data_IF_478338275815
#
_entry.id   IF_478338275815
#
_cell.length_a   1.000
_cell.length_b   1.000
_cell.length_c   1.000
_cell.angle_alpha   90.00
_cell.angle_beta   90.00
_cell.angle_gamma   90.00
#
_symmetry.space_group_name_H-M   'P 1'
#
loop_
_entity.id
_entity.type
_entity.pdbx_description
1 polymer ?
#
# COMPACT_ATOMS: atom_id res chain seq x y z
N UNK A 1 -56.63 -17.41 -28.47
CA UNK A 1 -55.53 -16.48 -27.63
C UNK A 1 -54.44 -17.40 -26.74
N UNK A 2 -55.55 -18.26 -26.10
CA UNK A 2 -54.17 -19.30 -25.30
C UNK A 2 -52.93 -19.58 -25.76
N UNK A 3 -53.23 -20.09 -26.73
CA UNK A 3 -51.46 -21.28 -27.80
C UNK A 3 -50.57 -20.12 -28.20
N UNK A 4 -51.20 -18.50 -28.60
CA UNK A 4 -50.13 -18.03 -29.08
C UNK A 4 -49.25 -17.18 -28.02
N UNK A 5 -49.83 -17.36 -26.66
CA UNK A 5 -49.04 -17.19 -24.97
C UNK A 5 -47.99 -18.59 -24.67
N UNK A 6 -48.22 -19.48 -25.03
CA UNK A 6 -47.75 -20.24 -24.80
C UNK A 6 -46.34 -20.26 -25.87
N UNK A 7 -46.35 -20.11 -26.99
CA UNK A 7 -45.38 -20.29 -27.44
C UNK A 7 -44.33 -18.77 -27.78
N UNK A 8 -44.94 -17.83 -27.60
CA UNK A 8 -43.96 -16.58 -26.51
C UNK A 8 -43.45 -17.27 -25.62
N UNK A 9 -44.33 -17.54 -24.81
CA UNK A 9 -43.39 -18.08 -23.56
C UNK A 9 -42.35 -19.00 -23.59
N UNK A 10 -42.31 -19.60 -24.35
CA UNK A 10 -41.25 -20.68 -24.95
C UNK A 10 -40.18 -20.73 -25.47
N UNK A 11 -40.50 -19.14 -26.58
CA UNK A 11 -39.73 -18.61 -27.43
C UNK A 11 -38.32 -17.41 -26.33
N UNK A 12 -39.28 -17.29 -25.17
CA UNK A 12 -38.08 -16.10 -24.37
C UNK A 12 -36.85 -16.85 -23.51
N UNK A 13 -37.59 -17.98 -23.17
CA UNK A 13 -36.93 -18.88 -22.05
C UNK A 13 -35.20 -19.39 -22.78
N UNK A 14 -35.06 -19.49 -24.08
CA UNK A 14 -33.65 -19.89 -24.61
C UNK A 14 -32.69 -18.50 -24.58
N UNK A 15 -33.68 -17.48 -24.98
CA UNK A 15 -32.48 -16.11 -25.25
C UNK A 15 -32.00 -15.63 -23.33
N UNK A 16 -32.78 -16.02 -22.62
CA UNK A 16 -32.18 -15.55 -21.15
C UNK A 16 -30.88 -16.38 -20.76
N UNK A 17 -30.77 -17.50 -21.71
CA UNK A 17 -29.50 -18.11 -21.19
C UNK A 17 -28.13 -17.73 -21.84
N UNK A 18 -28.19 -16.77 -22.46
CA UNK A 18 -27.58 -16.80 -23.32
C UNK A 18 -26.29 -15.41 -22.75
N UNK A 19 -26.67 -14.65 -21.75
CA UNK A 19 -26.02 -13.77 -21.01
C UNK A 19 -25.36 -14.27 -19.88
N UNK A 20 -24.44 -15.84 -20.11
CA UNK A 20 -23.48 -15.93 -19.06
C UNK A 20 -22.23 -15.28 -19.21
N UNK A 21 -22.15 -14.09 -18.32
CA UNK A 21 -21.29 -13.26 -18.55
C UNK A 21 -19.87 -14.18 -18.38
N UNK A 22 -19.12 -14.17 -18.85
CA UNK A 22 -17.23 -14.73 -19.06
C UNK A 22 -16.83 -13.87 -18.15
N UNK A 23 -17.25 -14.38 -16.58
CA UNK A 23 -16.55 -13.78 -15.14
C UNK A 23 -15.35 -14.06 -14.65
N UNK A 24 -15.03 -14.30 -16.07
CA UNK A 24 -13.38 -15.20 -15.43
C UNK A 24 -12.11 -14.22 -16.07
N UNK A 25 -12.16 -13.12 -17.55
CA UNK A 25 -11.23 -12.68 -17.90
C UNK A 25 -10.96 -11.51 -16.47
N UNK A 26 -9.38 -11.21 -16.55
CA UNK A 26 -9.08 -10.31 -15.66
C UNK A 26 -7.86 -9.12 -16.20
N UNK A 27 -8.03 -7.98 -16.24
CA UNK A 27 -7.14 -7.00 -17.25
C UNK A 27 -5.68 -7.27 -16.64
N UNK A 28 -4.46 -7.26 -17.53
CA UNK A 28 -3.01 -7.30 -17.07
C UNK A 28 -3.13 -6.77 -15.81
N UNK A 29 -3.40 -5.19 -15.65
CA UNK A 29 -3.31 -4.63 -14.78
C UNK A 29 -4.00 -4.98 -12.90
N UNK A 30 -4.86 -5.49 -13.14
CA UNK A 30 -5.44 -6.13 -12.21
C UNK A 30 -4.80 -7.24 -11.69
N UNK A 31 -3.99 -8.26 -11.88
CA UNK A 31 -3.47 -9.45 -12.14
C UNK A 31 -1.90 -9.51 -11.89
N UNK A 32 -1.52 -8.03 -12.44
CA UNK A 32 -0.05 -8.09 -12.18
C UNK A 32 0.96 -6.12 -11.78
N UNK A 33 1.95 -6.41 -11.88
CA UNK A 33 2.89 -5.19 -11.95
C UNK A 33 3.90 -5.10 -12.90
N UNK A 34 4.37 -3.33 -13.19
CA UNK A 34 5.90 -3.51 -14.18
C UNK A 34 6.35 -3.35 -13.38
N UNK A 35 7.77 -4.10 -13.12
CA UNK A 35 9.01 -4.09 -13.02
C UNK A 35 9.57 -2.60 -13.40
N UNK A 36 9.79 -2.23 -11.41
CA UNK A 36 10.43 -0.85 -11.79
C UNK A 36 9.18 0.44 -11.31
N UNK A 37 7.65 -0.58 -10.89
CA UNK A 37 6.85 0.20 -10.91
C UNK A 37 6.04 0.49 -9.41
N UNK A 38 6.61 0.93 -8.87
CA UNK A 38 6.53 0.58 -6.90
C UNK A 38 6.72 1.44 -5.99
N UNK A 39 5.42 1.17 -4.93
CA UNK A 39 5.64 2.25 -4.15
C UNK A 39 7.12 2.27 -3.33
N UNK A 40 7.84 3.22 -2.98
CA UNK A 40 9.08 3.43 -1.88
C UNK A 40 8.53 4.10 -0.79
N UNK A 41 8.47 2.80 0.40
CA UNK A 41 8.96 3.37 1.46
C UNK A 41 9.76 4.38 2.54
N UNK A 42 9.40 5.27 2.90
CA UNK A 42 10.20 6.46 3.25
C UNK A 42 10.18 6.85 4.74
N UNK A 43 10.72 6.93 5.13
CA UNK A 43 11.21 7.27 7.09
C UNK A 43 12.34 8.19 7.26
N UNK A 44 11.51 9.19 8.54
CA UNK A 44 12.13 10.26 8.99
C UNK A 44 12.12 9.97 10.61
N UNK A 45 13.02 10.61 10.88
CA UNK A 45 12.85 11.06 12.57
C UNK A 45 12.92 12.77 12.79
N UNK A 46 12.32 12.87 13.83
CA UNK A 46 11.72 14.24 13.99
C UNK A 46 11.28 14.63 14.89
N UNK A 47 11.25 15.44 15.64
CA UNK A 47 10.07 16.65 16.76
C UNK A 47 9.03 17.06 16.27
N UNK A 48 8.21 16.64 17.06
CA UNK A 48 6.56 17.64 17.52
C UNK A 48 6.49 18.61 18.24
N UNK A 49 6.38 19.79 17.95
CA UNK A 49 6.32 20.81 18.48
C UNK A 49 4.56 21.30 19.00
N UNK A 50 5.03 22.05 20.14
CA UNK A 50 3.47 23.17 20.65
C UNK A 50 2.34 22.08 21.23
N UNK A 51 2.61 20.91 21.96
CA UNK A 51 1.99 19.99 22.38
C UNK A 51 1.88 20.38 23.89
N UNK A 52 0.27 20.62 24.02
CA UNK A 52 -0.13 21.19 25.21
C UNK A 52 0.01 20.21 26.47
N UNK A 53 1.48 20.25 26.94
CA UNK A 53 2.14 19.62 28.02
C UNK A 53 2.06 18.21 27.90
N UNK A 54 1.54 17.62 27.05
CA UNK A 54 1.15 16.05 26.20
C UNK A 54 2.54 15.37 25.90
N UNK A 55 3.53 16.25 25.75
CA UNK A 55 4.95 15.67 25.06
C UNK A 55 5.54 14.73 26.46
N UNK A 56 6.78 14.54 25.69
CA UNK A 56 7.58 13.35 26.54
C UNK A 56 8.03 14.22 28.01
N UNK A 57 8.23 12.87 29.32
CA UNK A 57 9.15 12.92 30.06
C UNK A 57 10.12 13.78 29.60
N UNK A 58 10.97 13.86 30.97
CA UNK A 58 12.51 14.55 30.57
C UNK A 58 12.96 13.53 31.29
N UNK A 59 13.56 12.74 30.08
CA UNK A 59 14.83 11.55 29.99
C UNK A 59 15.81 11.91 28.91
N UNK A 60 17.55 11.48 29.32
CA UNK A 60 18.28 11.60 28.22
C UNK A 60 18.06 11.55 26.99
N UNK A 61 17.27 10.46 26.67
CA UNK A 61 17.26 10.55 24.69
C UNK A 61 16.66 11.73 24.17
N UNK A 62 15.25 12.15 24.94
CA UNK A 62 14.76 13.08 24.41
C UNK A 62 15.07 14.19 24.54
N UNK A 63 16.02 14.82 25.57
CA UNK A 63 17.11 15.96 25.57
C UNK A 63 18.10 15.95 24.85
N UNK A 64 18.57 14.90 24.78
CA UNK A 64 19.67 14.96 23.56
C UNK A 64 19.59 15.36 22.25
N UNK A 65 18.26 14.71 21.59
CA UNK A 65 17.21 14.73 20.42
C UNK A 65 17.05 16.26 20.05
N UNK A 66 16.17 16.74 21.52
CA UNK A 66 16.04 18.21 21.38
C UNK A 66 17.21 18.99 20.76
N UNK A 67 18.35 19.12 21.70
CA UNK A 67 19.67 19.68 21.20
C UNK A 67 20.42 19.13 20.44
N UNK A 68 20.48 18.54 19.65
CA UNK A 68 20.50 17.78 18.14
C UNK A 68 19.80 18.64 17.00
N UNK A 69 18.68 18.84 17.17
CA UNK A 69 17.61 18.93 16.22
C UNK A 69 17.78 20.81 16.52
N UNK A 70 18.45 21.50 17.92
CA UNK A 70 18.73 23.00 17.82
C UNK A 70 20.18 22.97 17.34
N UNK A 71 20.94 22.11 17.21
CA UNK A 71 22.14 22.54 16.82
C UNK A 71 22.38 21.99 15.18
N UNK A 72 20.91 21.92 14.85
CA UNK A 72 21.35 21.95 13.35
C UNK A 72 20.89 22.81 12.81
N UNK A 73 19.47 23.69 13.72
CA UNK A 73 19.07 25.32 13.35
C UNK A 73 20.14 26.43 13.96
N UNK A 74 21.43 25.83 14.06
CA UNK A 74 22.26 27.03 14.86
C UNK A 74 22.19 27.33 15.77
N UNK A 75 21.49 27.07 16.72
CA UNK A 75 20.99 27.62 18.79
C UNK A 75 21.57 26.44 19.04
N UNK A 76 22.73 26.78 19.75
CA UNK A 76 23.64 26.33 20.90
C UNK A 76 23.06 26.63 22.11
N UNK A 77 22.62 25.41 23.23
CA UNK A 77 22.36 25.76 24.32
C UNK A 77 23.44 25.46 25.15
N UNK A 78 23.58 25.88 26.10
CA UNK A 78 24.26 25.61 27.01
C UNK A 78 23.85 24.11 27.91
N UNK A 79 24.92 23.09 28.16
CA UNK A 79 24.80 22.21 28.89
C UNK A 79 24.24 21.87 30.28
N UNK A 80 24.29 23.13 30.94
CA UNK A 80 23.52 23.18 32.32
C UNK A 80 22.41 23.49 32.03
N UNK A 81 21.47 24.12 30.81
CA UNK A 81 20.66 23.89 30.98
C UNK A 81 19.72 22.68 30.51
N UNK A 82 19.03 22.41 31.59
CA UNK A 82 17.55 21.45 31.10
C UNK A 82 16.13 21.94 30.51
N UNK A 83 15.42 21.68 29.17
CA UNK A 83 14.97 22.19 28.23
C UNK A 83 13.82 21.01 29.24
N UNK A 84 12.78 22.09 29.14
CA UNK A 84 11.15 21.38 29.43
C UNK A 84 10.81 20.52 28.41
N UNK A 85 10.76 18.91 28.38
CA UNK A 85 10.36 18.26 27.23
C UNK A 85 8.84 18.30 27.17
N UNK A 86 7.96 18.68 28.19
CA UNK A 86 6.21 18.37 27.93
C UNK A 86 5.53 18.77 26.80
N UNK A 87 6.26 20.00 25.78
CA UNK A 87 5.65 20.20 24.91
C UNK A 87 6.24 19.94 23.91
N UNK A 88 6.95 18.82 23.94
CA UNK A 88 8.10 18.05 22.34
C UNK A 88 7.56 16.45 22.76
N UNK A 89 7.58 15.99 21.24
CA UNK A 89 8.06 14.73 21.82
C UNK A 89 8.52 14.64 20.06
N UNK A 90 9.54 13.22 20.79
CA UNK A 90 10.62 12.57 19.29
C UNK A 90 9.42 11.78 18.50
N UNK A 91 9.59 11.96 17.46
CA UNK A 91 8.48 10.89 16.56
C UNK A 91 9.49 10.42 15.16
N UNK A 92 8.64 9.04 14.81
CA UNK A 92 9.50 8.67 13.61
C UNK A 92 7.58 9.19 12.52
N UNK A 93 8.72 9.06 11.21
CA UNK A 93 7.69 9.83 10.22
C UNK A 93 7.71 8.91 9.15
N UNK A 94 6.81 8.46 8.62
CA UNK A 94 6.37 7.18 7.67
C UNK A 94 5.36 8.21 6.48
N UNK A 95 6.50 7.65 5.18
CA UNK A 95 5.47 8.13 4.25
C UNK A 95 5.52 7.16 2.73
N UNK A 96 4.64 7.25 2.28
CA UNK A 96 4.87 6.20 0.87
C UNK A 96 4.85 7.25 -0.38
N UNK A 97 5.97 7.19 -0.60
CA UNK A 97 6.34 7.36 -2.19
C UNK A 97 6.34 7.05 -3.23
N UNK A 98 4.89 7.00 -3.94
CA UNK A 98 4.48 6.94 -5.36
C UNK A 98 5.63 6.67 -6.27
N UNK A 99 5.36 5.73 -7.52
CA UNK A 99 6.37 5.58 -8.22
C UNK A 99 6.30 6.66 -9.27
N UNK A 100 7.13 7.33 -10.32
CA UNK A 100 7.36 8.55 -10.75
C UNK A 100 6.98 9.64 -10.31
N UNK A 101 6.47 9.68 -9.07
CA UNK A 101 6.85 10.73 -7.98
C UNK A 101 7.72 12.43 -8.60
N UNK A 102 7.19 13.24 -8.96
CA UNK A 102 8.11 14.17 -9.46
C UNK A 102 8.43 15.41 -8.05
N UNK A 103 9.54 15.92 -8.18
CA UNK A 103 9.74 17.07 -7.64
C UNK A 103 9.17 17.76 -7.50
N UNK A 104 8.44 18.54 -5.89
CA UNK A 104 7.34 19.29 -5.71
C UNK A 104 6.29 18.85 -5.45
N UNK A 105 6.20 17.95 -6.12
CA UNK A 105 4.90 16.68 -5.61
C UNK A 105 4.76 16.73 -3.75
N UNK A 106 3.44 16.82 -3.36
CA UNK A 106 3.23 16.59 -2.10
C UNK A 106 2.63 15.11 -1.59
N UNK A 107 3.30 14.62 -0.40
CA UNK A 107 2.53 12.87 0.08
C UNK A 107 2.11 13.08 1.09
N UNK A 108 1.12 12.27 1.69
CA UNK A 108 0.88 12.32 3.26
C UNK A 108 1.86 11.45 3.95
N UNK A 109 1.75 12.44 4.81
CA UNK A 109 2.61 11.71 6.12
C UNK A 109 2.02 10.89 7.17
N UNK A 110 2.59 9.97 7.89
CA UNK A 110 2.09 9.43 8.84
C UNK A 110 2.89 10.18 10.22
N UNK A 111 3.00 10.12 11.27
CA UNK A 111 3.65 10.92 12.17
C UNK A 111 3.33 9.67 14.04
N UNK A 112 4.32 9.05 14.29
CA UNK A 112 3.95 8.55 15.68
C UNK A 112 5.17 8.59 16.26
N UNK A 113 4.90 9.10 17.62
CA UNK A 113 5.45 9.04 19.10
C UNK A 113 6.29 7.87 18.79
N UNK A 114 7.79 8.28 19.58
CA UNK A 114 8.73 6.83 20.07
C UNK A 114 8.80 6.88 21.68
N UNK A 115 8.30 8.17 22.53
CA UNK A 115 9.12 7.64 24.07
C UNK A 115 7.40 7.35 24.60
N UNK A 116 7.14 8.64 25.80
CA UNK A 116 6.64 8.84 26.34
C UNK A 116 5.06 9.71 26.15
N UNK A 117 5.48 10.44 25.43
CA UNK A 117 4.26 11.28 24.87
C UNK A 117 2.75 10.75 25.14
N UNK A 118 1.89 11.69 25.63
CA UNK A 118 0.84 10.72 25.99
C UNK A 118 -0.26 11.52 24.93
N UNK A 119 0.08 12.22 24.05
CA UNK A 119 -0.60 12.91 22.61
C UNK A 119 0.30 13.54 21.82
N UNK A 120 -0.19 13.67 20.73
CA UNK A 120 0.38 14.40 19.22
C UNK A 120 -0.31 15.61 19.02
N UNK A 121 -1.73 15.23 19.65
CA UNK A 121 -2.95 16.81 19.32
C UNK A 121 -2.34 17.85 19.69
N UNK A 122 -2.46 18.76 18.38
CA UNK A 122 -2.12 20.31 18.66
C UNK A 122 -0.98 20.54 18.28
N UNK A 123 0.03 19.61 18.23
CA UNK A 123 1.25 19.70 17.61
C UNK A 123 1.70 19.91 16.47
N UNK A 124 2.75 20.14 15.85
CA UNK A 124 3.69 20.74 14.37
C UNK A 124 4.87 19.85 14.54
N UNK A 125 4.62 19.27 13.43
CA UNK A 125 6.01 18.56 12.74
C UNK A 125 6.96 19.62 12.70
N UNK A 126 7.90 19.97 13.11
CA UNK A 126 9.11 20.55 12.64
C UNK A 126 9.85 19.68 11.33
N UNK A 127 10.69 20.48 10.71
CA UNK A 127 11.05 19.87 9.20
C UNK A 127 12.02 18.59 9.45
N UNK A 128 11.40 17.50 8.72
CA UNK A 128 12.24 16.60 8.80
C UNK A 128 12.57 15.88 7.88
N UNK A 129 14.12 15.22 7.57
CA UNK A 129 14.19 14.48 6.36
C UNK A 129 13.87 13.34 6.18
N UNK A 130 13.16 12.97 4.91
CA UNK A 130 12.74 11.30 4.86
C UNK A 130 13.39 10.58 3.76
N UNK A 131 13.91 9.25 4.44
CA UNK A 131 15.03 8.73 3.39
C UNK A 131 14.36 7.50 3.16
N UNK A 132 15.19 7.05 1.78
CA UNK A 132 14.26 5.41 1.41
C UNK A 132 15.53 4.66 1.97
N UNK A 133 15.45 3.37 1.73
CA UNK A 133 16.00 2.29 2.43
C UNK A 133 17.78 2.50 1.76
N UNK A 134 18.10 3.18 0.83
CA UNK A 134 19.57 3.68 0.32
C UNK A 134 20.03 4.79 1.32
N UNK A 135 19.61 5.09 2.53
CA UNK A 135 19.64 6.21 3.05
C UNK A 135 19.44 7.62 2.35
N UNK A 136 19.37 7.58 1.67
CA UNK A 136 19.37 9.05 0.75
C UNK A 136 18.27 9.72 0.92
N UNK A 137 18.26 10.88 1.02
CA UNK A 137 16.75 11.71 1.17
C UNK A 137 15.80 11.67 -0.30
N UNK A 138 14.32 11.55 -0.05
CA UNK A 138 13.91 11.77 -1.08
C UNK A 138 12.69 12.96 -0.78
N UNK A 139 12.27 13.00 0.29
CA UNK A 139 11.50 14.57 0.58
C UNK A 139 11.71 14.86 2.30
N UNK A 140 10.96 15.97 2.17
CA UNK A 140 11.01 16.54 3.50
C UNK A 140 9.25 16.98 3.85
N UNK A 141 9.10 16.28 5.04
CA UNK A 141 7.86 16.67 5.72
C UNK A 141 7.84 17.50 6.89
N UNK A 142 6.86 18.79 7.04
CA UNK A 142 6.68 19.47 7.91
C UNK A 142 5.08 19.75 7.87
N UNK A 143 4.49 20.21 9.12
CA UNK A 143 3.46 20.49 8.94
C UNK A 143 2.57 20.40 10.35
N UNK A 144 0.89 20.27 10.50
CA UNK A 144 0.56 20.37 12.08
C UNK A 144 -0.56 19.53 11.79
N UNK A 145 -0.40 18.52 13.18
CA UNK A 145 -0.88 17.32 13.28
C UNK A 145 -2.45 16.86 13.32
N UNK A 146 -3.15 16.50 12.04
CA UNK A 146 -3.97 15.94 12.59
C UNK A 146 -4.30 14.37 12.84
N UNK A 147 -4.74 14.44 14.65
CA UNK A 147 -4.56 13.46 15.59
C UNK A 147 -6.48 12.87 15.65
N UNK A 148 -6.41 11.89 15.70
CA UNK A 148 -7.85 10.80 15.57
C UNK A 148 -7.90 10.26 16.86
N UNK A 149 -9.05 10.68 17.93
CA UNK A 149 -9.03 10.30 18.79
C UNK A 149 -8.75 11.03 20.45
N UNK A 150 -9.06 10.29 21.07
CA UNK A 150 -8.72 11.59 22.35
C UNK A 150 -8.46 10.38 23.63
N UNK A 151 -7.71 10.80 24.79
CA UNK A 151 -7.74 9.92 26.01
C UNK A 151 -7.93 10.83 26.93
N UNK A 152 -8.48 10.48 27.90
CA UNK A 152 -8.99 11.73 29.20
C UNK A 152 -8.49 10.36 30.42
N UNK A 153 -7.79 10.96 30.88
CA UNK A 153 -7.28 10.21 32.44
C UNK A 153 -7.85 11.00 33.69
N UNK A 154 -8.60 9.95 34.51
CA UNK A 154 -9.15 10.39 35.40
C UNK A 154 -8.46 10.83 36.96
N UNK A 155 -8.42 11.75 38.25
CA UNK A 155 -7.98 11.81 38.83
C UNK A 155 -7.71 11.03 40.04
N UNK A 156 -8.93 10.14 39.99
CA UNK A 156 -8.64 8.78 40.35
C UNK A 156 -8.20 7.57 39.69
N UNK A 157 -6.95 7.92 38.36
CA UNK A 157 -6.37 6.81 37.69
C UNK A 157 -7.04 6.07 36.98
N UNK A 158 -8.49 6.39 36.59
CA UNK A 158 -9.53 6.43 35.75
C UNK A 158 -8.61 6.44 34.20
N UNK A 159 -8.72 5.77 33.02
CA UNK A 159 -8.07 6.07 31.86
C UNK A 159 -9.47 5.55 30.88
N UNK A 160 -9.44 7.04 30.13
CA UNK A 160 -10.35 6.47 28.67
C UNK A 160 -9.48 6.79 27.48
N UNK A 161 -9.10 5.91 26.59
CA UNK A 161 -8.60 6.14 25.44
C UNK A 161 -9.43 5.93 23.92
N UNK A 162 -9.54 6.22 23.37
CA UNK A 162 -10.74 6.59 22.36
C UNK A 162 -9.88 6.47 20.91
N UNK A 163 -9.35 5.45 19.96
CA UNK A 163 -8.29 5.79 19.13
C UNK A 163 -6.66 5.82 19.66
N UNK A 164 -5.80 6.18 19.03
CA UNK A 164 -4.46 6.53 19.37
C UNK A 164 -3.96 7.29 19.37
N UNK A 165 -3.57 8.15 20.39
CA UNK A 165 -3.46 9.85 20.58
C UNK A 165 -1.80 10.12 20.11
N UNK A 166 -1.21 8.73 20.10
CA UNK A 166 0.29 9.32 19.86
C UNK A 166 0.72 8.74 18.30
N UNK A 167 -0.27 8.93 17.30
CA UNK A 167 -0.12 8.68 15.52
C UNK A 167 -1.38 10.06 15.38
N UNK A 168 -0.66 10.27 14.50
CA UNK A 168 -1.34 11.69 13.55
C UNK A 168 -0.84 11.70 12.00
N UNK A 169 -1.55 12.33 11.28
CA UNK A 169 -1.13 12.41 9.71
C UNK A 169 -1.40 13.98 9.28
N UNK A 170 -0.41 14.39 8.57
CA UNK A 170 -0.60 15.51 7.44
C UNK A 170 -0.80 15.31 6.85
N UNK A 171 -1.92 15.69 6.03
CA UNK A 171 -2.31 15.46 4.56
C UNK A 171 -1.23 16.22 3.56
N UNK A 172 -0.68 15.94 2.77
CA UNK A 172 0.10 16.64 1.85
C UNK A 172 1.31 16.95 2.76
N UNK A 173 1.83 16.26 3.66
CA UNK A 173 2.90 16.94 4.72
C UNK A 173 4.29 16.85 4.84
N UNK A 174 4.69 16.14 3.26
CA UNK A 174 5.92 16.06 3.24
C UNK A 174 6.06 16.81 1.00
N UNK A 175 6.85 17.30 1.15
CA UNK A 175 7.07 18.04 -0.58
C UNK A 175 8.50 16.45 -0.96
N UNK A 176 8.41 16.10 -2.22
CA UNK A 176 9.20 15.42 -3.21
C UNK A 176 10.37 16.14 -3.41
N UNK A 177 11.66 15.67 -2.58
CA UNK A 177 12.83 16.67 -2.95
C UNK A 177 13.62 16.23 -4.40
N UNK A 178 13.15 14.80 -4.42
CA UNK A 178 14.59 13.53 -5.15
C UNK A 178 13.14 12.90 -6.08
N UNK A 179 13.51 12.31 -7.06
CA UNK A 179 12.80 11.38 -7.49
C UNK A 179 13.79 10.19 -7.36
N UNK A 180 12.81 8.88 -7.11
CA UNK A 180 13.44 7.47 -7.68
C UNK A 180 13.89 7.20 -8.66
N UNK A 181 15.12 6.96 -8.90
CA UNK A 181 15.46 6.14 -10.30
C UNK A 181 14.45 4.93 -10.32
N UNK A 182 14.26 4.83 -11.77
CA UNK A 182 13.67 3.43 -12.10
C UNK A 182 13.94 2.59 -13.39
N UNK A 183 14.17 1.51 -13.30
CA UNK A 183 14.74 1.17 -14.74
C UNK A 183 13.14 1.06 -15.63
N UNK A 184 12.06 1.51 -15.12
CA UNK A 184 11.05 1.21 -16.07
C UNK A 184 11.46 1.93 -17.80
N UNK A 185 12.07 2.93 -17.84
CA UNK A 185 12.54 3.54 -19.22
C UNK A 185 13.52 3.28 -19.78
N UNK A 186 14.41 2.27 -19.09
CA UNK A 186 15.47 1.46 -19.47
C UNK A 186 15.47 0.12 -20.46
N UNK A 187 16.53 0.48 -21.38
CA UNK A 187 16.51 -1.01 -22.14
C UNK A 187 15.36 -1.07 -23.26
N UNK A 188 15.20 -2.19 -24.34
CA UNK A 188 14.45 -2.55 -24.93
C UNK A 188 13.44 -3.56 -24.63
N UNK A 189 13.31 -3.66 -23.45
CA UNK A 189 12.22 -5.06 -22.65
C UNK A 189 11.93 -4.44 -21.67
N UNK A 190 10.25 -5.32 -21.36
CA UNK A 190 9.43 -4.40 -20.09
C UNK A 190 9.18 -5.72 -19.57
N UNK A 191 9.23 -6.14 -18.18
CA UNK A 191 9.09 -7.27 -17.68
C UNK A 191 7.93 -6.56 -16.52
N UNK A 192 6.42 -7.79 -16.98
CA UNK A 192 5.45 -7.72 -16.02
C UNK A 192 5.87 -8.95 -14.99
N UNK A 193 5.21 -8.64 -13.75
CA UNK A 193 5.22 -9.31 -13.03
C UNK A 193 3.86 -9.62 -11.82
N UNK A 194 3.88 -11.04 -12.51
CA UNK A 194 2.45 -11.34 -12.04
C UNK A 194 2.37 -11.43 -10.04
N UNK A 195 1.22 -10.85 -9.69
CA UNK A 195 0.76 -10.64 -8.34
C UNK A 195 0.89 -12.19 -7.70
N UNK A 196 0.84 -13.53 -8.16
CA UNK A 196 0.03 -14.95 -8.37
C UNK A 196 1.29 -15.49 -9.05
N UNK A 197 2.05 -16.03 -8.19
CA UNK A 197 2.83 -16.85 -9.42
C UNK A 197 2.34 -18.24 -9.98
N UNK A 198 1.99 -18.59 -11.14
CA UNK A 198 1.35 -19.70 -11.88
C UNK A 198 1.58 -19.60 -13.12
N UNK A 199 2.29 -20.52 -13.59
CA UNK A 199 2.77 -20.91 -14.94
C UNK A 199 2.00 -21.07 -15.85
N UNK A 200 0.82 -21.23 -15.90
CA UNK A 200 -0.14 -21.41 -16.93
C UNK A 200 -0.98 -19.88 -16.81
N UNK A 201 -0.72 -18.93 -16.33
CA UNK A 201 -1.29 -17.34 -16.17
C UNK A 201 -0.20 -16.78 -17.02
N UNK A 202 1.12 -16.95 -16.55
CA UNK A 202 2.32 -16.52 -16.75
C UNK A 202 1.96 -16.45 -18.88
N UNK A 203 1.74 -17.99 -18.99
CA UNK A 203 1.69 -18.68 -20.74
C UNK A 203 1.15 -17.57 -20.96
N UNK A 204 -0.48 -17.57 -20.56
CA UNK A 204 -1.59 -16.99 -21.57
C UNK A 204 -1.87 -15.82 -21.41
N UNK A 205 -0.95 -14.77 -20.14
CA UNK A 205 -0.41 -13.67 -20.44
C UNK A 205 0.22 -13.15 -21.67
N UNK A 206 1.61 -13.77 -21.71
CA UNK A 206 2.44 -13.85 -23.41
C UNK A 206 1.53 -14.29 -24.26
N UNK A 207 0.97 -15.33 -23.96
CA UNK A 207 -0.19 -15.58 -25.69
C UNK A 207 -0.63 -14.24 -26.17
N UNK A 208 -2.02 -13.81 -25.01
CA UNK A 208 -2.83 -12.72 -24.73
C UNK A 208 -2.00 -11.25 -26.03
N UNK A 209 -0.47 -11.15 -25.33
CA UNK A 209 0.28 -9.98 -25.63
C UNK A 209 0.38 -10.79 -27.00
N UNK A 210 0.79 -11.38 -27.37
CA UNK A 210 1.24 -12.06 -28.95
C UNK A 210 0.34 -11.81 -30.05
N UNK A 211 -0.67 -12.11 -29.45
CA UNK A 211 -2.16 -11.91 -30.64
C UNK A 211 -2.45 -10.86 -30.54
N UNK A 212 -3.09 -9.87 -29.24
CA UNK A 212 -2.85 -8.59 -29.63
C UNK A 212 -2.39 -7.64 -30.65
N UNK A 213 -0.95 -7.69 -30.46
CA UNK A 213 -0.10 -7.31 -31.08
C UNK A 213 0.48 -8.19 -32.65
N UNK A 214 0.01 -8.73 -32.58
CA UNK A 214 0.12 -10.35 -34.05
C UNK A 214 1.60 -10.07 -34.48
N UNK A 215 2.57 -10.02 -33.32
CA UNK A 215 3.96 -10.54 -33.12
C UNK A 215 4.52 -10.94 -31.58
N UNK A 216 5.19 -12.22 -32.12
CA UNK A 216 5.91 -12.72 -30.78
C UNK A 216 6.94 -11.78 -30.45
N UNK A 217 6.54 -10.46 -29.34
CA UNK A 217 7.13 -9.60 -28.40
C UNK A 217 7.30 -9.96 -26.58
N UNK A 218 6.40 -10.99 -26.59
CA UNK A 218 6.25 -11.78 -24.96
C UNK A 218 6.67 -12.82 -24.69
N UNK A 219 7.36 -13.23 -23.68
CA UNK A 219 7.59 -14.48 -23.62
C UNK A 219 8.09 -14.46 -22.08
N UNK A 220 6.93 -15.69 -21.60
CA UNK A 220 6.91 -15.98 -20.18
C UNK A 220 8.62 -16.60 -19.63
N UNK A 221 9.26 -16.00 -18.84
CA UNK A 221 10.32 -16.08 -18.30
C UNK A 221 10.21 -17.29 -16.91
N UNK A 222 9.35 -17.50 -16.34
CA UNK A 222 9.07 -18.20 -15.29
C UNK A 222 7.58 -18.54 -14.52
N UNK A 223 7.20 -18.77 -13.48
CA UNK A 223 5.77 -18.44 -13.15
C UNK A 223 5.17 -17.15 -12.93
N UNK A 224 6.21 -16.29 -12.41
CA UNK A 224 5.67 -14.75 -12.03
C UNK A 224 5.99 -13.95 -12.99
N UNK A 225 7.06 -13.96 -13.92
CA UNK A 225 7.43 -13.24 -14.88
C UNK A 225 7.46 -12.74 -16.44
N UNK A 226 6.42 -11.75 -16.91
CA UNK A 226 6.92 -12.12 -18.54
C UNK A 226 7.53 -10.82 -19.17
N UNK A 227 8.45 -11.24 -20.34
CA UNK A 227 9.31 -10.16 -20.37
C UNK A 227 8.76 -10.07 -21.99
N UNK A 228 8.53 -8.88 -22.08
CA UNK A 228 7.65 -7.84 -23.48
C UNK A 228 9.24 -6.92 -24.07
N UNK A 229 9.19 -7.60 -25.37
CA UNK A 229 10.08 -6.26 -26.50
C UNK A 229 8.72 -4.89 -26.31
N UNK A 230 9.87 -4.02 -25.96
CA UNK A 230 8.63 -2.67 -26.15
C UNK A 230 10.23 -1.46 -26.33
N UNK A 231 9.00 -0.69 -27.39
CA UNK A 231 9.46 0.49 -27.50
C UNK A 231 11.10 1.29 -26.95
N UNK A 232 11.93 2.02 -27.38
CA UNK A 232 12.85 2.75 -26.39
C UNK A 232 12.21 4.51 -26.36
N UNK A 233 11.65 4.71 -27.38
CA UNK A 233 11.14 6.14 -26.94
C UNK A 233 9.81 6.23 -25.57
N UNK A 234 9.88 6.71 -25.03
CA UNK A 234 9.32 6.85 -23.25
C UNK A 234 7.95 7.31 -23.82
N UNK A 235 7.48 8.24 -24.64
CA UNK A 235 6.21 8.27 -25.09
C UNK A 235 5.44 7.76 -25.94
N UNK A 236 6.22 6.33 -26.86
CA UNK A 236 5.71 5.31 -27.12
C UNK A 236 5.50 4.43 -26.26
N UNK A 237 6.37 4.02 -25.23
CA UNK A 237 6.53 3.35 -24.33
C UNK A 237 5.30 3.61 -23.42
N UNK A 238 5.19 4.68 -23.19
CA UNK A 238 3.34 4.89 -22.17
C UNK A 238 2.68 4.82 -22.98
N UNK A 239 2.35 4.67 -23.67
CA UNK A 239 1.14 4.13 -24.27
C UNK A 239 1.57 2.35 -25.10
N UNK A 240 2.50 1.67 -25.52
CA UNK A 240 2.64 0.75 -25.12
C UNK A 240 2.25 -0.11 -24.00
N UNK A 241 2.43 0.52 -22.73
CA UNK A 241 1.79 -0.22 -21.62
C UNK A 241 0.25 0.08 -21.26
N UNK A 242 0.05 1.56 -21.34
CA UNK A 242 -1.65 1.53 -21.29
C UNK A 242 -1.91 0.48 -21.92
N UNK A 243 -1.57 0.44 -23.30
CA UNK A 243 -2.06 -0.75 -24.02
C UNK A 243 -2.54 -2.04 -23.39
N UNK A 244 -1.27 -3.00 -23.20
CA UNK A 244 -0.56 -3.65 -22.68
C UNK A 244 -1.60 -3.99 -21.30
N UNK A 245 -2.03 -3.02 -20.39
CA UNK A 245 -2.56 -2.91 -19.14
C UNK A 245 -4.10 -3.11 -19.22
N UNK A 246 -4.80 -2.90 -20.02
CA UNK A 246 -6.01 -2.92 -20.35
C UNK A 246 -6.61 -4.56 -21.13
N UNK A 247 -5.45 -5.40 -22.11
CA UNK A 247 -5.61 -6.52 -22.03
C UNK A 247 -6.01 -7.61 -21.36
N UNK A 248 -7.30 -8.79 -21.38
CA UNK A 248 -7.97 -8.98 -20.86
C UNK A 248 -6.93 -10.20 -20.84
N UNK A 249 -7.10 -11.21 -19.52
CA UNK A 249 -6.35 -12.64 -19.60
C UNK A 249 -7.39 -13.11 -18.95
N UNK A 250 -7.58 -14.42 -19.36
CA UNK A 250 -8.28 -15.29 -18.42
C UNK A 250 -7.06 -16.18 -17.56
N UNK A 251 -6.86 -15.90 -16.32
CA UNK A 251 -5.64 -16.49 -15.69
C UNK A 251 -6.20 -18.05 -15.35
N UNK A 252 -5.04 -18.50 -14.73
CA UNK A 252 -5.60 -20.44 -14.43
C UNK A 252 -6.47 -20.45 -13.02
N UNK A 253 -7.35 -21.18 -13.00
CA UNK A 253 -7.51 -21.19 -11.58
C UNK A 253 -7.36 -21.56 -10.61
N UNK A 254 -7.63 -20.53 -9.77
CA UNK A 254 -6.88 -20.47 -7.89
C UNK A 254 -6.85 -21.81 -7.82
N UNK A 255 -5.63 -22.28 -6.97
CA UNK A 255 -5.53 -23.27 -6.10
C UNK A 255 -7.08 -23.60 -4.89
N UNK A 256 -7.08 -24.60 -4.51
CA UNK A 256 -8.38 -24.92 -3.67
C UNK A 256 -7.57 -24.64 -2.46
N UNK A 257 -8.36 -23.18 -1.32
CA UNK A 257 -7.77 -22.81 -0.13
C UNK A 257 -8.82 -22.38 0.49
N UNK A 258 -8.60 -23.39 1.73
CA UNK A 258 -9.67 -22.71 2.48
C UNK A 258 -9.24 -21.39 3.69
N UNK A 259 -9.54 -20.48 4.14
CA UNK A 259 -9.44 -19.59 4.81
C UNK A 259 -9.81 -19.68 6.33
N UNK A 260 -9.54 -20.02 7.43
CA UNK A 260 -9.98 -19.79 8.34
C UNK A 260 -9.29 -18.69 9.32
N UNK A 261 -10.37 -17.78 9.83
CA UNK A 261 -9.98 -16.90 10.56
C UNK A 261 -10.29 -16.83 12.42
N UNK A 262 -9.82 -17.64 12.81
CA UNK A 262 -9.62 -18.24 14.61
C UNK A 262 -10.33 -16.80 15.53
N UNK A 263 -9.89 -15.47 15.40
CA UNK A 263 -10.56 -14.52 15.81
C UNK A 263 -12.37 -14.42 15.78
N UNK A 264 -12.29 -14.41 14.48
CA UNK A 264 -14.00 -14.07 14.01
C UNK A 264 -14.72 -15.57 13.97
N UNK A 265 -14.39 -16.71 13.73
CA UNK A 265 -14.76 -17.62 13.43
C UNK A 265 -15.36 -17.80 11.95
N UNK A 266 -14.59 -17.17 11.19
CA UNK A 266 -15.09 -16.51 10.09
C UNK A 266 -14.24 -17.82 9.02
N UNK A 267 -14.82 -18.95 8.04
CA UNK A 267 -14.39 -19.91 6.85
C UNK A 267 -14.62 -19.19 6.02
N UNK A 268 -13.68 -19.23 5.15
CA UNK A 268 -14.03 -19.17 3.68
C UNK A 268 -13.48 -19.98 2.81
N UNK A 269 -14.31 -20.75 2.39
CA UNK A 269 -13.96 -21.80 0.81
C UNK A 269 -13.52 -21.23 -0.39
N UNK A 270 -12.60 -21.38 -0.59
CA UNK A 270 -12.67 -21.61 -2.62
C UNK A 270 -13.92 -22.40 -3.74
N UNK A 271 -13.88 -21.43 -4.46
CA UNK A 271 -14.63 -22.34 -5.49
C UNK A 271 -14.17 -23.85 -5.52
N UNK A 272 -12.83 -24.25 -5.61
CA UNK A 272 -12.43 -25.28 -6.66
C UNK A 272 -11.61 -26.10 -5.47
N UNK A 273 -12.45 -26.05 -3.94
CA UNK A 273 -12.13 -26.70 -2.49
C UNK A 273 -13.20 -28.25 -3.07
N UNK A 274 -12.43 -29.80 -3.09
CA UNK A 274 -13.29 -30.68 -3.14
C UNK A 274 -13.29 -31.24 -1.81
N UNK A 275 -14.34 -31.75 -1.29
CA UNK A 275 -14.11 -32.73 -0.69
C UNK A 275 -14.00 -34.27 -1.19
N UNK A 276 -12.83 -34.72 -0.35
CA UNK A 276 -13.03 -36.86 -0.79
C UNK A 276 -14.02 -37.10 0.33
N UNK A 277 -14.17 -38.41 -0.36
CA UNK A 277 -14.81 -38.93 0.95
C UNK A 277 -13.82 -39.32 2.36
N UNK A 278 -14.38 -38.89 3.59
CA UNK A 278 -13.87 -38.94 4.77
C UNK A 278 -14.56 -39.44 5.92
N UNK A 279 -14.33 -40.40 6.58
CA UNK A 279 -15.08 -40.45 7.87
C UNK A 279 -14.39 -39.78 8.84
N UNK A 280 -15.41 -38.76 9.45
CA UNK A 280 -15.14 -37.63 10.46
C UNK A 280 -15.98 -38.10 12.23
N UNK A 281 -15.31 -38.16 13.12
CA UNK A 281 -15.52 -38.59 14.34
C UNK A 281 -15.57 -37.10 15.07
N UNK A 282 -16.67 -37.02 15.65
CA UNK A 282 -16.20 -35.66 17.10
C UNK A 282 -17.01 -36.04 17.94
N UNK A 283 -16.31 -36.61 19.50
CA UNK A 283 -17.36 -37.29 20.20
C UNK A 283 -17.68 -38.29 19.80
N UNK A 284 -19.34 -38.46 20.11
CA UNK A 284 -19.63 -39.80 19.82
C UNK A 284 -20.48 -39.85 18.64
N UNK A 285 -20.11 -38.61 17.60
CA UNK A 285 -21.08 -38.97 16.69
C UNK A 285 -19.75 -39.48 15.67
N UNK A 286 -20.13 -40.60 14.77
CA UNK A 286 -19.16 -40.99 13.78
C UNK A 286 -20.31 -40.47 12.35
#
# INVERSE_FOLDING_TARGET
MKGLMRALAAAVLPVLIVFSSDAGAARIKDISSFQGVRTNQLMGYGLVVGLPGTGEKNNAFSEQTFRTMLNNFGIKISDNLKPKMKDVAPVVVHAELPPFAKQGQTIDVTVSAIGEAKSLRGGTLIQTFLRGADNEVYAVAQGSLVVGGFGAEGADGSKIVMNTPTVGRIANGATVEREVPTSFGLGDTITINLNTPDFTTAMRTAQAINDELGIEVAKAKDASSVTVSAPRDQNERVQFVATLENLEVDPADAKAKIVVNARTGTIIIGQNVKLRPAAVTHGGLT
#
